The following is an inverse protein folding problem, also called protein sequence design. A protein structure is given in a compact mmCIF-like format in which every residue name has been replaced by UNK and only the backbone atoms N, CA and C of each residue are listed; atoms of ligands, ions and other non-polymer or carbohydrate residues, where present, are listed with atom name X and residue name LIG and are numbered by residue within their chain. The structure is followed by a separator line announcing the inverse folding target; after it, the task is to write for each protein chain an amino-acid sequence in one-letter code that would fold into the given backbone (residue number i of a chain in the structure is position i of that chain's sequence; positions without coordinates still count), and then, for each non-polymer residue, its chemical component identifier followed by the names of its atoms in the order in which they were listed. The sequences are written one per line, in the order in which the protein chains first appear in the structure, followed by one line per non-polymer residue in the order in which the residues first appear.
data_IF_000055518240
#
_entry.id   IF_000055518240
#
_cell.length_a   1.000
_cell.length_b   1.000
_cell.length_c   1.000
_cell.angle_alpha   90.00
_cell.angle_beta   90.00
_cell.angle_gamma   90.00
#
_symmetry.space_group_name_H-M   'P 1'
#
loop_
_entity.id
_entity.type
_entity.pdbx_description
1 polymer ?
#
# COMPACT_ATOMS: atom_id res chain seq x y z
N UNK A 1 10.47 -5.38 -0.18
CA UNK A 1 9.26 -6.33 -0.05
C UNK A 1 8.67 -6.86 0.77
N UNK A 2 9.39 -7.51 2.08
CA UNK A 2 8.41 -8.32 2.86
C UNK A 2 7.56 -6.80 3.90
N UNK A 3 7.89 -5.92 3.73
CA UNK A 3 6.88 -4.99 4.31
C UNK A 3 5.41 -4.51 3.47
N UNK A 4 5.74 -4.64 2.22
CA UNK A 4 4.66 -4.33 1.35
C UNK A 4 4.05 -5.94 1.40
N UNK A 5 4.70 -6.83 1.89
CA UNK A 5 3.79 -8.14 1.30
C UNK A 5 3.01 -8.37 2.69
N UNK A 6 3.22 -8.09 3.80
CA UNK A 6 2.46 -7.95 4.84
C UNK A 6 2.02 -7.06 5.01
N UNK A 7 1.46 -5.72 4.64
CA UNK A 7 0.54 -4.93 4.26
C UNK A 7 -0.63 -5.60 3.64
N UNK A 8 -0.49 -5.91 2.26
CA UNK A 8 -1.36 -6.94 1.80
C UNK A 8 -1.82 -8.28 2.18
N UNK A 9 -1.09 -8.87 2.90
CA UNK A 9 -1.85 -10.23 3.53
C UNK A 9 -2.51 -9.75 4.73
N UNK A 10 -2.39 -8.25 5.18
CA UNK A 10 -3.52 -8.04 6.82
C UNK A 10 -4.67 -7.42 5.44
N UNK A 11 -4.49 -6.52 5.15
CA UNK A 11 -5.93 -6.14 4.21
C UNK A 11 -6.42 -7.04 3.66
N UNK A 12 -6.20 -8.05 2.87
CA UNK A 12 -6.94 -9.27 2.51
C UNK A 12 -7.53 -10.51 3.57
N UNK A 13 -6.80 -10.51 4.62
CA UNK A 13 -7.34 -11.04 6.10
C UNK A 13 -8.09 -9.92 7.00
N UNK A 14 -8.44 -8.83 6.68
CA UNK A 14 -9.49 -7.73 7.05
C UNK A 14 -10.56 -8.04 6.00
N UNK A 15 -10.25 -7.70 5.00
CA UNK A 15 -11.62 -8.13 4.25
C UNK A 15 -12.74 -9.18 3.99
N UNK A 16 -11.68 -10.51 4.30
CA UNK A 16 -12.15 -11.70 4.43
C UNK A 16 -12.81 -12.08 6.05
N UNK A 17 -13.24 -10.92 6.62
CA UNK A 17 -13.14 -11.31 8.28
C UNK A 17 -12.32 -12.21 9.38
N UNK A 18 -11.47 -12.38 8.64
CA UNK A 18 -10.46 -13.13 9.55
C UNK A 18 -9.59 -12.42 10.57
N UNK A 19 -9.78 -12.38 11.55
CA UNK A 19 -9.56 -11.92 12.98
C UNK A 19 -8.49 -12.13 13.57
N UNK A 20 -7.26 -12.35 12.90
CA UNK A 20 -5.41 -12.71 13.76
C UNK A 20 -4.84 -11.48 13.93
N UNK A 21 -3.47 -12.21 14.83
CA UNK A 21 -3.06 -11.17 15.37
C UNK A 21 -2.57 -9.70 14.50
N UNK A 22 -2.31 -10.16 13.02
CA UNK A 22 -1.91 -9.05 12.30
C UNK A 22 -3.20 -8.58 11.73
N UNK A 23 -4.41 -9.19 11.62
CA UNK A 23 -5.41 -8.39 11.17
C UNK A 23 -6.06 -7.54 12.38
N UNK A 24 -6.09 -8.04 13.59
CA UNK A 24 -6.63 -6.93 14.39
C UNK A 24 -5.70 -6.16 15.21
N UNK A 25 -4.60 -6.28 15.45
CA UNK A 25 -3.70 -5.28 15.90
C UNK A 25 -3.11 -4.01 15.42
N UNK A 26 -2.71 -4.68 13.95
CA UNK A 26 -2.19 -3.42 13.23
C UNK A 26 -3.48 -2.60 12.38
N UNK A 27 -4.33 -2.74 12.92
CA UNK A 27 -5.46 -1.35 12.63
C UNK A 27 -5.28 -0.18 13.38
N UNK A 28 -5.04 0.87 12.70
CA UNK A 28 -4.67 2.40 13.48
C UNK A 28 -6.10 2.33 13.43
N UNK A 29 -6.88 2.50 14.74
CA UNK A 29 -7.98 3.32 14.89
C UNK A 29 -8.05 4.61 15.23
N UNK A 30 -8.26 5.14 13.90
CA UNK A 30 -7.90 6.93 13.28
C UNK A 30 -9.35 7.39 14.15
N UNK A 31 -8.81 9.00 14.46
CA UNK A 31 -10.19 9.94 15.31
C UNK A 31 -11.04 10.11 14.24
N UNK A 32 -10.63 10.13 12.85
CA UNK A 32 -11.54 10.55 12.54
C UNK A 32 -11.94 9.44 11.32
N UNK A 33 -12.33 8.30 11.40
CA UNK A 33 -13.07 7.18 10.62
C UNK A 33 -13.64 7.54 8.80
N UNK A 34 -13.84 8.74 8.91
CA UNK A 34 -14.55 9.46 7.43
C UNK A 34 -12.88 9.29 6.28
N UNK A 35 -12.27 9.97 7.39
CA UNK A 35 -10.67 10.14 6.57
C UNK A 35 -10.04 8.68 6.37
N UNK A 36 -10.02 8.51 7.35
CA UNK A 36 -9.24 6.43 7.23
C UNK A 36 -9.92 5.54 6.60
N UNK A 37 -11.43 5.89 6.22
CA UNK A 37 -11.83 4.94 5.38
C UNK A 37 -11.80 5.06 3.83
N UNK A 38 -11.51 6.62 3.59
CA UNK A 38 -11.15 6.55 2.34
C UNK A 38 -9.81 6.91 1.69
N UNK A 39 -8.71 7.30 2.86
CA UNK A 39 -7.43 7.23 2.51
C UNK A 39 -6.68 5.75 2.55
N UNK A 40 -7.61 5.30 3.49
CA UNK A 40 -6.83 3.44 3.38
C UNK A 40 -7.78 2.55 3.67
N UNK A 41 -8.27 2.31 2.76
CA UNK A 41 -9.22 1.40 2.36
C UNK A 41 -8.62 0.46 1.84
N UNK A 42 -8.24 -1.12 2.15
CA UNK A 42 -8.27 -1.80 1.69
C UNK A 42 -7.96 -1.54 -0.13
N UNK A 43 -8.69 -1.57 -0.90
CA UNK A 43 -8.78 -1.60 -1.99
C UNK A 43 -8.18 -0.47 -2.72
N UNK A 44 -7.85 0.46 -1.99
CA UNK A 44 -6.45 1.59 -2.03
C UNK A 44 -5.16 0.83 -2.53
N UNK A 45 -5.03 0.19 -1.40
CA UNK A 45 -3.65 -0.70 -1.04
C UNK A 45 -3.58 -1.70 -2.82
N UNK A 46 -4.46 -2.12 -2.79
CA UNK A 46 -4.80 -3.16 -4.20
C UNK A 46 -4.40 -2.54 -5.56
N UNK A 47 -5.01 -1.38 -5.71
CA UNK A 47 -4.50 -0.41 -6.94
C UNK A 47 -3.30 -0.39 -6.78
N UNK A 48 -2.91 0.54 -5.81
CA UNK A 48 -1.57 1.02 -5.79
C UNK A 48 -0.63 0.01 -5.85
N UNK A 49 -0.74 -1.22 -5.07
CA UNK A 49 0.28 -2.13 -5.42
C UNK A 49 0.25 -2.93 -6.94
N UNK A 50 -0.98 -3.17 -7.57
CA UNK A 50 -1.38 -3.71 -8.56
C UNK A 50 -0.85 -2.45 -10.18
N UNK A 51 -1.15 -1.32 -9.76
CA UNK A 51 -0.22 -0.46 -10.49
C UNK A 51 1.51 -0.38 -11.16
N UNK A 52 1.59 -0.56 -9.31
CA UNK A 52 3.51 -1.00 -9.16
C UNK A 52 3.78 -2.34 -9.87
N UNK A 53 3.14 -3.17 -9.44
CA UNK A 53 3.21 -4.57 -10.88
C UNK A 53 3.68 -4.42 -12.25
N UNK A 54 2.54 -3.84 -12.31
CA UNK A 54 2.01 -3.86 -13.35
C UNK A 54 3.35 -2.89 -14.33
N UNK A 55 3.79 -1.29 -13.75
CA UNK A 55 4.69 -0.76 -14.34
C UNK A 55 6.18 -1.78 -14.14
N UNK A 56 6.41 -2.38 -13.12
CA UNK A 56 7.54 -2.92 -12.90
C UNK A 56 7.67 -3.87 -14.22
N UNK A 57 6.45 -4.73 -13.93
CA UNK A 57 6.79 -5.72 -15.84
C UNK A 57 7.14 -5.10 -16.85
N UNK A 58 6.63 -4.11 -16.76
CA UNK A 58 6.60 -2.71 -18.10
C UNK A 58 8.09 -2.72 -18.30
N UNK A 59 9.23 -2.19 -17.10
CA UNK A 59 9.99 -2.24 -16.87
C UNK A 59 10.96 -3.19 -17.17
N UNK A 60 10.29 -4.59 -17.12
CA UNK A 60 11.70 -5.17 -16.83
C UNK A 60 11.45 -5.91 -18.19
N UNK A 61 9.94 -6.26 -18.86
CA UNK A 61 9.99 -6.48 -20.49
C UNK A 61 10.37 -5.74 -21.32
N UNK A 62 10.90 -4.07 -21.15
CA UNK A 62 11.84 -3.30 -21.93
C UNK A 62 13.07 -3.32 -21.46
N UNK A 63 13.77 -4.12 -20.38
CA UNK A 63 14.95 -4.45 -20.43
C UNK A 63 15.47 -2.82 -19.46
N UNK A 64 14.78 -1.73 -19.67
CA UNK A 64 14.75 -0.35 -19.58
C UNK A 64 14.53 0.61 -18.20
N UNK A 65 14.76 0.66 -17.14
CA UNK A 65 14.54 1.31 -16.32
C UNK A 65 14.11 2.75 -16.77
N UNK A 66 14.65 3.93 -17.27
CA UNK A 66 14.28 5.01 -18.22
C UNK A 66 13.56 5.87 -17.47
N UNK A 67 12.86 6.95 -17.92
CA UNK A 67 12.00 8.05 -16.98
C UNK A 67 10.54 6.99 -16.37
N UNK A 68 10.27 5.69 -16.59
CA UNK A 68 9.04 4.73 -16.31
C UNK A 68 9.36 4.53 -15.17
N UNK A 69 10.22 3.94 -14.95
CA UNK A 69 10.98 3.36 -13.39
C UNK A 69 11.28 4.59 -12.55
N UNK A 70 11.89 5.44 -13.26
CA UNK A 70 11.87 6.79 -11.98
C UNK A 70 11.05 6.78 -11.34
N UNK A 71 9.93 7.04 -12.55
CA UNK A 71 8.19 7.13 -11.98
C UNK A 71 7.72 6.40 -10.88
N UNK A 72 8.18 5.35 -10.98
CA UNK A 72 7.76 4.16 -10.05
C UNK A 72 8.43 4.25 -8.99
N UNK A 73 9.92 4.83 -9.05
CA UNK A 73 10.24 4.66 -7.70
C UNK A 73 9.61 6.28 -6.55
N UNK A 74 9.18 7.18 -7.73
CA UNK A 74 9.00 8.69 -7.13
C UNK A 74 7.24 8.03 -5.96
N UNK A 75 6.25 7.24 -7.19
CA UNK A 75 5.59 7.14 -6.99
C UNK A 75 5.76 6.68 -4.89
N UNK A 76 6.40 5.31 -5.12
CA UNK A 76 6.59 4.80 -3.89
C UNK A 76 7.08 5.61 -2.71
N UNK A 77 8.09 6.45 -3.00
CA UNK A 77 8.61 7.25 -1.87
C UNK A 77 6.82 8.35 -1.17
N UNK A 78 6.77 8.32 -2.53
CA UNK A 78 5.44 9.68 -2.13
C UNK A 78 3.87 8.42 -1.40
N UNK A 79 4.17 7.46 -1.58
CA UNK A 79 2.96 6.49 -0.81
C UNK A 79 3.60 5.94 0.21
N UNK A 80 5.11 6.27 0.70
CA UNK A 80 5.56 5.61 1.51
C UNK A 80 5.46 6.90 2.50
N UNK A 81 5.67 7.53 1.94
CA UNK A 81 5.73 9.08 3.39
C UNK A 81 4.24 9.54 3.71
N UNK A 82 2.90 8.69 2.69
CA UNK A 82 1.57 9.25 2.81
C UNK A 82 1.57 8.05 4.30
N UNK A 83 2.22 7.11 4.26
CA UNK A 83 1.80 5.80 4.97
C UNK A 83 2.44 6.31 6.19
N UNK A 84 3.59 7.35 6.16
CA UNK A 84 4.77 7.54 7.65
C UNK A 84 3.76 8.87 7.96
N UNK A 85 3.06 9.76 7.16
CA UNK A 85 2.02 10.74 8.10
C UNK A 85 0.86 9.94 8.49
N UNK A 86 -0.04 8.90 7.89
CA UNK A 86 -0.97 8.37 8.51
C UNK A 86 -0.85 7.95 9.80
N UNK A 87 0.18 6.96 9.48
CA UNK A 87 0.73 6.16 10.87
C UNK A 87 0.92 7.21 11.95
N UNK A 88 2.19 8.04 12.11
CA UNK A 88 2.70 8.83 13.21
C UNK A 88 1.85 10.36 13.43
N UNK A 89 1.36 11.01 12.52
CA UNK A 89 0.66 11.89 12.41
C UNK A 89 -0.65 12.16 13.01
N UNK A 90 -1.19 11.53 12.48
CA UNK A 90 -2.97 11.31 12.07
C UNK A 90 -3.06 10.43 13.21
#
# INVERSE_FOLDING_TARGET
MIYSSLHLIRDVLQDTGVNIFLSSFLVKNSGNSLLSSFLWKSFNTYIIAGVEIVLSFICLKRNKFGRLGLFTILLAVFIFTLWLFYWFLL
#
